data_IF_327667085758
#
_entry.id   IF_327667085758
#
_cell.length_a   1.000
_cell.length_b   1.000
_cell.length_c   1.000
_cell.angle_alpha   90.00
_cell.angle_beta   90.00
_cell.angle_gamma   90.00
#
_symmetry.space_group_name_H-M   'P 1'
#
loop_
_entity.id
_entity.type
_entity.pdbx_description
1 polymer ?
#
# COMPACT_ATOMS: atom_id res chain seq x y z
N UNK A 1 44.64 47.71 10.83
CA UNK A 1 46.10 47.58 10.29
C UNK A 1 46.41 46.11 10.08
N UNK A 2 47.47 46.07 8.96
CA UNK A 2 47.73 44.76 8.08
C UNK A 2 49.02 44.07 8.80
N UNK A 3 49.13 42.94 7.86
CA UNK A 3 49.88 41.97 8.53
C UNK A 3 49.88 40.42 9.11
N UNK A 4 50.16 39.41 9.29
CA UNK A 4 50.81 38.72 7.52
C UNK A 4 50.04 37.48 7.80
N UNK A 5 49.62 36.45 7.28
CA UNK A 5 50.54 35.39 6.28
C UNK A 5 51.69 34.44 6.63
N UNK A 6 50.76 33.42 6.71
CA UNK A 6 52.18 32.62 6.53
C UNK A 6 51.43 31.14 5.56
N UNK A 7 52.04 30.72 4.47
CA UNK A 7 51.87 29.36 4.11
C UNK A 7 52.42 28.11 4.42
N UNK A 8 52.44 26.88 4.57
CA UNK A 8 52.51 25.72 4.70
C UNK A 8 52.47 24.89 3.54
N UNK A 9 53.70 24.53 2.23
CA UNK A 9 52.92 23.02 1.86
C UNK A 9 53.49 22.15 2.69
N UNK A 10 52.52 20.70 2.15
CA UNK A 10 52.88 19.45 2.33
C UNK A 10 52.67 18.72 1.34
N UNK A 11 53.25 17.70 0.50
CA UNK A 11 53.16 17.12 -0.31
C UNK A 11 53.56 15.60 -0.46
N UNK A 12 52.49 14.94 -1.19
CA UNK A 12 52.58 13.94 -1.67
C UNK A 12 52.63 11.90 -0.80
N UNK A 13 51.68 11.59 -1.50
CA UNK A 13 51.96 9.94 -1.67
C UNK A 13 51.70 8.93 -0.43
N UNK A 14 50.41 8.61 -0.28
CA UNK A 14 50.60 6.54 0.03
C UNK A 14 49.54 6.21 -1.30
N UNK A 15 50.22 5.39 -1.98
CA UNK A 15 49.07 4.16 -2.72
C UNK A 15 49.05 3.52 -2.05
N UNK A 16 47.49 2.98 -2.51
CA UNK A 16 47.35 1.46 -2.56
C UNK A 16 46.01 0.74 -1.70
N UNK A 17 45.08 0.72 -2.80
CA UNK A 17 44.02 -0.67 -2.54
C UNK A 17 42.73 -0.32 -2.19
N UNK A 18 41.21 -0.49 -2.41
CA UNK A 18 40.11 -0.92 -1.55
C UNK A 18 39.42 -0.27 -0.48
N UNK A 19 38.88 0.82 -0.90
CA UNK A 19 36.92 0.44 -1.29
C UNK A 19 36.50 1.49 -2.49
N UNK A 20 36.04 1.69 -3.29
CA UNK A 20 34.99 1.85 -3.79
C UNK A 20 33.53 1.54 -3.19
N UNK A 21 33.64 2.64 -2.17
CA UNK A 21 31.90 3.19 -2.03
C UNK A 21 31.83 4.49 -2.93
N UNK A 22 31.43 3.59 -3.97
CA UNK A 22 30.00 5.09 -4.60
C UNK A 22 29.12 5.05 -4.12
N UNK A 23 28.82 6.00 -3.10
CA UNK A 23 28.30 6.72 -2.47
C UNK A 23 27.55 7.21 -3.91
N UNK A 24 26.26 6.16 -4.44
CA UNK A 24 25.22 6.73 -5.45
C UNK A 24 24.13 7.64 -4.84
N UNK A 25 24.12 8.83 -5.15
CA UNK A 25 23.26 9.54 -4.74
C UNK A 25 21.31 9.38 -5.42
N UNK A 26 21.16 8.21 -5.11
CA UNK A 26 19.86 7.61 -5.51
C UNK A 26 18.75 7.99 -4.49
N UNK A 27 18.77 9.07 -4.37
CA UNK A 27 17.69 10.05 -3.31
C UNK A 27 17.66 11.23 -4.66
N UNK A 28 16.65 10.94 -5.27
CA UNK A 28 16.44 12.36 -6.33
C UNK A 28 15.21 12.60 -7.00
N UNK A 29 14.57 10.97 -7.05
CA UNK A 29 12.98 10.95 -7.90
C UNK A 29 12.61 10.60 -7.22
N UNK A 30 11.62 10.57 -5.78
CA UNK A 30 10.24 10.05 -5.36
C UNK A 30 10.02 11.76 -4.96
N UNK A 31 8.39 11.74 -4.64
CA UNK A 31 7.53 12.83 -4.08
C UNK A 31 7.98 13.19 -3.01
N UNK A 32 8.30 14.45 -3.23
CA UNK A 32 8.86 15.51 -2.45
C UNK A 32 8.24 15.78 -1.29
N UNK A 33 6.64 15.56 -1.59
CA UNK A 33 5.87 15.83 -0.67
C UNK A 33 5.51 14.72 0.72
N UNK A 34 6.38 13.30 0.28
CA UNK A 34 6.82 12.32 1.47
C UNK A 34 8.09 12.45 2.38
N UNK A 35 8.90 13.03 1.60
CA UNK A 35 9.83 13.57 2.12
C UNK A 35 9.86 15.03 3.08
N UNK A 36 9.00 15.87 2.88
CA UNK A 36 8.49 17.08 3.44
C UNK A 36 7.63 16.59 4.71
N UNK A 37 7.20 16.05 5.10
CA UNK A 37 6.35 15.40 5.95
C UNK A 37 6.97 15.91 6.98
N UNK A 38 8.50 14.97 7.30
CA UNK A 38 8.93 14.83 8.75
C UNK A 38 9.71 16.62 8.97
N UNK A 39 9.35 17.76 8.11
CA UNK A 39 10.03 19.05 8.17
C UNK A 39 8.56 20.01 8.51
N UNK A 40 7.65 19.35 7.98
CA UNK A 40 6.45 20.13 7.78
C UNK A 40 5.26 19.78 9.32
N UNK A 41 5.76 18.73 10.02
CA UNK A 41 5.15 18.95 11.10
C UNK A 41 4.69 20.19 12.12
N UNK A 42 3.83 20.36 12.37
CA UNK A 42 3.34 21.15 13.41
C UNK A 42 2.94 21.03 14.91
N UNK A 43 3.13 19.87 15.06
CA UNK A 43 2.79 19.22 16.49
C UNK A 43 4.19 18.32 16.78
N UNK A 44 5.17 19.36 17.78
CA UNK A 44 6.26 18.15 17.88
C UNK A 44 6.07 17.17 19.09
N UNK A 45 6.88 16.37 19.64
CA UNK A 45 6.57 15.73 20.70
C UNK A 45 7.97 15.34 21.20
N UNK A 46 8.38 15.92 22.53
CA UNK A 46 9.98 16.16 22.72
C UNK A 46 9.63 14.91 23.89
N UNK A 47 11.15 14.06 24.02
CA UNK A 47 11.34 13.57 25.31
C UNK A 47 12.16 13.95 26.59
N UNK A 48 12.45 14.00 27.58
CA UNK A 48 13.65 14.70 28.48
C UNK A 48 14.69 15.03 28.34
N UNK A 49 14.83 14.42 27.14
CA UNK A 49 16.86 14.69 26.10
C UNK A 49 16.47 15.90 25.64
N UNK A 50 15.36 16.02 25.16
CA UNK A 50 15.21 17.24 24.05
C UNK A 50 15.14 16.90 22.81
N UNK A 51 15.16 15.49 22.65
CA UNK A 51 14.81 15.10 21.09
C UNK A 51 13.28 14.83 20.90
N UNK A 52 12.91 14.80 18.99
CA UNK A 52 11.60 14.25 18.97
C UNK A 52 11.39 13.12 19.19
N UNK A 53 10.30 12.34 19.38
CA UNK A 53 10.37 11.13 19.91
C UNK A 53 8.84 10.66 18.84
N UNK A 54 7.64 12.04 18.43
CA UNK A 54 7.10 11.78 18.08
C UNK A 54 6.46 13.15 17.22
N UNK A 55 5.66 12.97 16.28
CA UNK A 55 5.02 14.60 15.58
C UNK A 55 3.91 14.12 14.56
N UNK A 56 3.14 15.13 14.68
CA UNK A 56 2.06 15.15 13.19
C UNK A 56 2.06 16.43 12.89
N UNK A 57 1.54 15.96 11.16
CA UNK A 57 1.53 17.29 10.59
C UNK A 57 -0.38 17.53 10.71
N UNK A 58 -0.45 18.73 11.88
CA UNK A 58 -2.04 18.70 11.54
C UNK A 58 -2.92 19.07 9.93
N UNK A 59 -3.76 17.97 9.48
CA UNK A 59 -4.42 17.67 8.48
C UNK A 59 -6.09 17.79 8.40
N UNK A 60 -6.82 19.19 8.50
CA UNK A 60 -8.23 18.83 8.92
C UNK A 60 -8.35 19.25 10.62
N UNK A 61 -9.19 18.86 11.68
CA UNK A 61 -9.27 19.11 12.86
C UNK A 61 -9.02 17.95 13.86
N UNK A 62 -7.50 17.80 14.15
CA UNK A 62 -7.34 16.99 15.13
C UNK A 62 -7.48 17.58 16.86
N UNK A 63 -8.25 16.96 17.14
CA UNK A 63 -9.19 17.28 18.67
C UNK A 63 -7.38 16.97 19.85
N UNK A 64 -8.01 17.37 20.90
CA UNK A 64 -7.00 17.00 22.00
C UNK A 64 -6.67 15.60 22.06
N UNK A 65 -8.53 15.33 22.38
CA UNK A 65 -8.82 13.86 22.71
C UNK A 65 -8.20 13.19 21.57
N UNK A 66 -8.38 13.03 20.57
CA UNK A 66 -7.45 12.45 19.67
C UNK A 66 -5.90 12.58 19.73
N UNK A 67 -5.62 13.56 19.83
CA UNK A 67 -3.73 13.65 19.99
C UNK A 67 -3.96 12.62 21.33
N UNK A 68 -4.38 12.33 22.65
CA UNK A 68 -4.39 11.95 23.54
C UNK A 68 -4.58 10.09 23.76
N UNK A 69 -5.30 9.82 22.63
CA UNK A 69 -5.86 8.56 22.07
C UNK A 69 -4.40 8.16 21.46
N UNK A 70 -3.89 8.73 20.10
CA UNK A 70 -3.07 8.34 19.22
C UNK A 70 -1.73 8.62 20.04
N UNK A 71 -1.22 9.21 20.83
CA UNK A 71 0.02 9.11 21.99
C UNK A 71 -0.06 7.51 22.53
N UNK A 72 -1.38 7.41 23.52
CA UNK A 72 -1.91 6.22 24.08
C UNK A 72 -1.96 4.91 22.75
N UNK A 73 -1.97 4.57 22.10
CA UNK A 73 -1.79 3.85 20.84
C UNK A 73 0.25 3.65 20.81
N UNK A 74 0.34 4.67 19.80
CA UNK A 74 2.00 4.49 20.34
C UNK A 74 3.03 4.49 20.87
N UNK A 75 2.72 4.65 22.33
CA UNK A 75 3.66 4.57 23.35
C UNK A 75 3.13 4.01 24.55
N UNK A 76 3.85 2.95 25.44
CA UNK A 76 4.03 2.70 26.55
C UNK A 76 3.88 3.22 27.77
N UNK A 77 2.09 4.34 27.88
CA UNK A 77 2.24 5.36 28.78
C UNK A 77 1.91 4.62 29.80
N UNK A 78 1.91 5.54 31.56
CA UNK A 78 1.14 5.20 32.32
C UNK A 78 -0.27 5.26 32.54
N UNK A 79 -0.85 5.09 32.96
CA UNK A 79 -2.73 5.03 33.37
C UNK A 79 -3.41 6.11 32.87
N UNK A 80 -4.32 5.96 32.13
CA UNK A 80 -5.24 6.98 31.92
C UNK A 80 -5.34 8.25 33.12
N UNK A 81 -4.99 9.23 32.77
CA UNK A 81 -5.73 10.21 33.58
C UNK A 81 -4.02 10.48 34.93
N UNK A 82 -3.28 9.66 34.08
CA UNK A 82 -1.54 9.86 35.24
C UNK A 82 -0.55 10.83 34.30
N UNK A 83 -0.69 10.93 33.19
CA UNK A 83 -0.12 12.01 32.76
C UNK A 83 -0.80 12.89 31.55
N UNK A 84 -0.18 13.87 31.32
CA UNK A 84 -0.53 15.15 30.25
C UNK A 84 0.43 15.33 29.49
N UNK A 85 -0.15 16.16 28.48
CA UNK A 85 0.81 17.31 27.36
C UNK A 85 1.06 18.61 27.91
N UNK A 86 2.31 18.53 27.66
CA UNK A 86 2.61 20.14 29.00
C UNK A 86 2.86 21.06 26.89
N UNK A 87 2.86 22.32 26.63
CA UNK A 87 3.46 23.56 26.05
C UNK A 87 4.81 23.28 26.15
N UNK A 88 6.02 22.88 25.64
CA UNK A 88 7.15 24.08 25.97
C UNK A 88 7.60 25.32 25.73
N UNK A 89 6.31 25.75 24.81
CA UNK A 89 6.11 27.40 24.75
C UNK A 89 4.94 27.55 26.14
N UNK A 90 5.69 28.20 26.75
CA UNK A 90 4.62 28.60 28.29
C UNK A 90 4.72 27.79 29.29
N UNK A 91 4.76 26.00 29.42
CA UNK A 91 4.63 25.79 30.41
C UNK A 91 3.03 24.70 30.46
N UNK A 92 2.22 25.44 30.15
CA UNK A 92 0.55 25.22 29.96
C UNK A 92 0.22 23.28 29.64
N UNK A 93 -0.35 23.29 30.72
CA UNK A 93 -0.91 21.97 30.04
C UNK A 93 -2.56 22.08 29.42
N UNK A 94 -2.61 20.98 28.24
CA UNK A 94 -3.17 20.96 27.03
C UNK A 94 -4.00 19.63 27.77
N UNK A 95 -5.02 20.02 29.01
CA UNK A 95 -5.88 19.68 29.81
C UNK A 95 -6.92 18.76 28.43
N UNK A 96 -7.50 17.44 28.75
CA UNK A 96 -8.58 17.28 27.71
C UNK A 96 -10.15 17.13 28.37
N UNK A 97 -10.35 18.37 27.51
CA UNK A 97 -11.64 19.36 27.63
C UNK A 97 -12.72 18.24 27.78
N UNK A 98 -13.85 18.41 28.70
CA UNK A 98 -15.11 18.09 29.14
C UNK A 98 -15.86 18.04 27.70
N UNK A 99 -15.84 18.86 27.16
CA UNK A 99 -16.13 18.44 25.51
C UNK A 99 -15.45 18.17 24.10
N UNK A 100 -15.52 17.51 23.57
CA UNK A 100 -14.60 16.70 22.82
C UNK A 100 -14.13 17.14 21.24
N UNK A 101 -14.53 18.56 21.36
CA UNK A 101 -14.27 19.36 19.97
C UNK A 101 -13.16 20.45 19.91
N UNK A 102 -12.61 20.64 21.21
CA UNK A 102 -11.23 22.00 21.52
C UNK A 102 -10.02 21.02 20.23
N UNK A 103 -10.18 21.79 19.51
CA UNK A 103 -8.33 21.40 18.02
C UNK A 103 -7.40 21.30 19.41
N UNK A 104 -6.27 20.62 19.04
CA UNK A 104 -5.25 20.38 20.00
C UNK A 104 -4.41 21.52 18.62
N UNK A 105 -3.86 22.02 19.84
CA UNK A 105 -2.97 23.89 19.01
C UNK A 105 -1.74 22.93 18.65
N UNK A 106 -0.91 23.68 17.70
CA UNK A 106 -0.09 23.29 16.60
C UNK A 106 1.40 23.95 17.80
N UNK A 107 2.29 23.69 17.61
CA UNK A 107 3.45 23.85 18.32
C UNK A 107 4.11 22.63 18.93
N UNK A 108 5.19 22.91 20.05
CA UNK A 108 6.34 21.62 20.49
C UNK A 108 5.56 20.96 21.68
N UNK A 109 5.54 20.46 22.22
CA UNK A 109 5.51 20.08 23.66
C UNK A 109 6.40 18.49 24.12
N UNK A 110 6.06 18.57 25.17
CA UNK A 110 6.30 17.37 26.36
C UNK A 110 5.22 16.24 26.85
N UNK A 111 5.58 14.88 27.53
CA UNK A 111 4.63 14.49 27.87
C UNK A 111 4.82 14.36 29.17
N UNK A 112 3.69 14.70 30.32
CA UNK A 112 4.68 14.72 31.64
C UNK A 112 3.67 14.06 32.70
N UNK A 113 4.01 13.33 33.69
CA UNK A 113 3.23 12.82 34.98
C UNK A 113 2.62 13.41 35.80
N UNK A 114 2.08 13.14 36.97
CA UNK A 114 1.47 13.78 37.95
C UNK A 114 2.74 14.86 38.69
N UNK A 115 3.55 14.20 38.64
CA UNK A 115 4.98 15.11 39.44
C UNK A 115 5.56 16.07 38.43
N UNK A 116 5.06 16.50 37.29
CA UNK A 116 5.67 16.89 36.00
C UNK A 116 6.86 17.06 36.11
N UNK A 117 7.34 15.43 35.73
CA UNK A 117 8.36 15.20 35.27
C UNK A 117 8.41 14.72 34.38
N UNK A 118 9.22 15.15 32.72
CA UNK A 118 9.06 14.52 31.44
C UNK A 118 9.42 13.06 30.95
N UNK A 119 8.61 12.68 30.24
CA UNK A 119 8.43 11.15 30.54
C UNK A 119 9.06 10.80 28.61
N UNK A 120 10.12 9.91 29.16
CA UNK A 120 10.75 9.57 27.87
C UNK A 120 9.93 8.16 27.23
N UNK A 121 8.96 8.23 27.00
CA UNK A 121 8.46 6.69 27.23
C UNK A 121 8.78 5.75 25.37
N UNK A 122 8.84 4.87 25.78
CA UNK A 122 8.76 3.68 24.61
C UNK A 122 8.05 3.36 23.59
N UNK A 123 8.26 3.29 22.33
CA UNK A 123 7.16 2.99 21.56
C UNK A 123 6.33 1.56 21.89
N UNK A 124 5.31 1.46 21.13
CA UNK A 124 4.59 -0.25 21.68
C UNK A 124 5.17 -1.25 20.83
N UNK A 125 5.17 -0.47 19.25
CA UNK A 125 5.74 -1.63 18.23
C UNK A 125 6.00 0.14 17.32
N UNK A 126 7.07 -0.54 16.56
CA UNK A 126 7.89 0.01 15.54
C UNK A 126 8.06 -0.92 13.88
N UNK A 127 7.14 -2.11 14.04
CA UNK A 127 7.02 -2.66 13.39
C UNK A 127 5.90 -2.19 12.03
N UNK A 128 6.35 -1.97 10.82
CA UNK A 128 5.73 -1.05 9.97
C UNK A 128 5.59 -2.30 8.95
N UNK A 129 4.49 -2.81 8.68
CA UNK A 129 3.95 -3.84 7.39
C UNK A 129 3.85 -3.22 6.39
N UNK A 130 4.76 -3.66 5.19
CA UNK A 130 4.30 -2.96 3.77
C UNK A 130 3.47 -3.69 3.28
N UNK A 131 2.96 -2.90 1.92
CA UNK A 131 1.80 -3.48 1.20
C UNK A 131 2.22 -3.21 -0.23
N UNK A 132 1.84 -4.15 -0.79
CA UNK A 132 1.97 -4.02 -2.31
C UNK A 132 0.61 -3.62 -2.79
N UNK A 133 0.77 -3.22 -3.77
CA UNK A 133 -0.58 -1.91 -4.79
C UNK A 133 -1.26 -3.23 -5.26
N UNK A 134 -2.71 -2.61 -5.18
CA UNK A 134 -3.73 -3.45 -6.88
C UNK A 134 -2.71 -3.66 -7.90
N UNK A 135 -2.06 -4.56 -8.28
CA UNK A 135 -1.13 -5.49 -9.38
C UNK A 135 -2.26 -4.78 -10.13
N UNK A 136 -3.20 -4.34 -11.53
CA UNK A 136 -3.94 -4.06 -12.63
C UNK A 136 -4.02 -5.03 -13.70
N UNK A 137 -2.12 -5.78 -13.33
CA UNK A 137 -1.78 -6.87 -14.57
C UNK A 137 -2.13 -8.22 -13.93
N UNK A 138 -2.41 -8.13 -12.87
CA UNK A 138 -2.59 -9.74 -11.85
C UNK A 138 -4.20 -10.11 -12.21
N UNK A 139 -3.67 -11.23 -13.09
CA UNK A 139 -4.94 -11.64 -13.46
C UNK A 139 -6.38 -12.18 -12.13
N UNK A 140 -7.60 -11.39 -12.15
CA UNK A 140 -8.33 -11.67 -11.21
C UNK A 140 -8.58 -13.09 -11.17
N UNK A 141 -8.64 -13.70 -10.22
CA UNK A 141 -9.58 -15.12 -9.55
C UNK A 141 -10.76 -15.42 -9.82
N UNK A 142 -11.46 -16.45 -10.16
CA UNK A 142 -12.76 -16.57 -9.68
C UNK A 142 -13.35 -16.27 -8.37
N UNK A 143 -12.23 -16.05 -7.54
CA UNK A 143 -12.54 -16.15 -6.14
C UNK A 143 -12.64 -14.30 -5.58
N UNK A 144 -11.69 -13.86 -6.18
CA UNK A 144 -11.72 -12.42 -6.53
C UNK A 144 -12.31 -11.31 -7.38
N UNK A 145 -13.27 -12.18 -8.18
CA UNK A 145 -14.48 -11.57 -9.00
C UNK A 145 -15.54 -11.98 -8.18
N UNK A 146 -15.75 -12.85 -7.44
CA UNK A 146 -16.77 -13.19 -6.29
C UNK A 146 -16.75 -12.56 -5.39
N UNK A 147 -15.65 -12.08 -4.32
CA UNK A 147 -15.35 -11.13 -3.08
C UNK A 147 -15.78 -10.12 -4.04
N UNK A 148 -15.39 -9.03 -5.20
CA UNK A 148 -15.71 -7.99 -5.56
C UNK A 148 -17.09 -7.78 -5.88
N UNK A 149 -18.05 -8.72 -6.31
CA UNK A 149 -19.44 -8.89 -6.88
C UNK A 149 -20.07 -8.99 -5.00
N UNK A 150 -20.04 -9.41 -4.69
CA UNK A 150 -20.45 -9.05 -2.90
C UNK A 150 -20.14 -8.51 -2.19
N UNK A 151 -18.58 -7.75 -2.41
CA UNK A 151 -18.16 -6.14 -2.11
C UNK A 151 -19.26 -5.52 -2.36
N UNK A 152 -19.19 -5.10 -3.71
CA UNK A 152 -19.96 -4.55 -4.50
C UNK A 152 -21.39 -4.20 -4.32
N UNK A 153 -21.92 -5.35 -4.37
CA UNK A 153 -23.40 -5.47 -3.68
C UNK A 153 -24.09 -5.19 -1.97
N UNK A 154 -22.52 -4.76 -1.59
CA UNK A 154 -22.49 -4.60 -0.05
C UNK A 154 -22.69 -3.30 0.04
N UNK A 155 -21.96 -2.64 -0.98
CA UNK A 155 -21.13 -1.44 -0.75
C UNK A 155 -22.18 0.15 -1.41
N UNK A 156 -22.39 -0.86 -2.74
CA UNK A 156 -22.93 -0.01 -3.68
C UNK A 156 -22.43 1.13 -4.38
N UNK A 157 -21.55 1.88 -3.66
CA UNK A 157 -20.53 3.15 -3.73
C UNK A 157 -19.43 2.79 -3.12
N UNK A 158 -18.35 3.70 -3.45
CA UNK A 158 -16.85 4.51 -3.18
C UNK A 158 -17.31 4.36 -1.71
N UNK A 159 -16.70 3.68 -0.32
CA UNK A 159 -16.93 3.81 0.64
C UNK A 159 -16.23 5.40 1.16
N UNK A 160 -14.97 5.95 0.84
CA UNK A 160 -14.51 6.74 1.10
C UNK A 160 -14.84 7.89 0.54
N UNK A 161 -15.24 8.20 -1.14
CA UNK A 161 -15.38 9.28 -2.01
C UNK A 161 -17.04 9.27 -2.05
N UNK A 162 -18.05 8.62 -2.02
CA UNK A 162 -19.01 8.10 -2.20
C UNK A 162 -19.90 7.86 -3.72
N UNK A 163 -18.85 8.34 -4.92
CA UNK A 163 -18.81 7.92 -6.37
C UNK A 163 -19.75 6.38 -6.02
N UNK A 164 -20.44 6.31 -7.10
CA UNK A 164 -20.92 4.95 -7.37
C UNK A 164 -20.59 3.91 -7.83
N UNK A 165 -20.72 2.39 -7.61
CA UNK A 165 -19.72 1.34 -8.17
C UNK A 165 -20.05 0.95 -9.44
N UNK A 166 -19.21 1.30 -10.15
CA UNK A 166 -19.54 0.86 -12.00
C UNK A 166 -18.62 -0.17 -12.27
N UNK A 167 -19.11 -1.17 -12.89
CA UNK A 167 -18.18 -1.99 -13.32
C UNK A 167 -18.46 -1.75 -14.61
N UNK A 168 -17.26 -1.32 -15.46
CA UNK A 168 -17.24 -1.38 -16.91
C UNK A 168 -17.24 -2.71 -17.36
N UNK A 169 -17.49 -3.13 -18.64
CA UNK A 169 -17.33 -4.28 -19.21
C UNK A 169 -15.57 -4.08 -19.97
N UNK A 170 -15.39 -5.29 -19.80
CA UNK A 170 -13.48 -5.74 -20.06
C UNK A 170 -13.62 -5.17 -21.65
N UNK A 171 -14.46 -5.76 -22.04
CA UNK A 171 -14.27 -5.12 -23.27
C UNK A 171 -14.71 -3.80 -23.95
N UNK A 172 -14.80 -3.13 -23.22
CA UNK A 172 -14.07 -1.54 -23.73
C UNK A 172 -13.23 -0.84 -23.12
N UNK A 173 -12.28 -1.63 -22.82
CA UNK A 173 -10.92 -1.16 -22.73
C UNK A 173 -10.46 -0.45 -21.55
N UNK A 174 -11.29 -0.29 -20.68
CA UNK A 174 -11.67 0.87 -19.51
C UNK A 174 -11.13 0.41 -18.23
N UNK A 175 -10.37 0.76 -17.34
CA UNK A 175 -9.88 0.23 -16.40
C UNK A 175 -10.76 0.68 -15.32
N UNK A 176 -11.01 -0.55 -14.27
CA UNK A 176 -12.07 -0.22 -13.39
C UNK A 176 -11.68 1.09 -12.83
N UNK A 177 -12.80 2.10 -12.56
CA UNK A 177 -12.98 3.22 -11.90
C UNK A 177 -12.72 3.02 -10.16
N UNK A 178 -13.20 1.62 -9.99
CA UNK A 178 -13.51 1.04 -8.48
C UNK A 178 -12.94 -0.39 -8.28
N UNK A 179 -11.80 -0.60 -7.00
CA UNK A 179 -11.67 -1.79 -6.66
C UNK A 179 -12.07 -2.33 -5.45
N UNK A 180 -12.07 -3.49 -5.17
CA UNK A 180 -12.03 -4.26 -3.57
C UNK A 180 -10.98 -3.94 -2.58
N UNK A 181 -10.97 -2.81 -2.05
CA UNK A 181 -9.55 -2.53 -1.46
C UNK A 181 -9.53 -3.33 -0.28
N UNK A 182 -8.40 -3.89 -0.01
CA UNK A 182 -7.83 -4.51 1.39
C UNK A 182 -7.74 -3.37 2.58
N UNK A 183 -8.18 -4.29 3.64
CA UNK A 183 -7.78 -3.53 5.19
C UNK A 183 -6.84 -3.87 5.30
N UNK A 184 -7.11 -5.74 6.21
CA UNK A 184 -5.49 -5.59 6.70
C UNK A 184 -4.75 -6.39 5.07
N UNK A 185 -3.58 -6.19 5.21
CA UNK A 185 -2.73 -6.31 3.81
C UNK A 185 -2.86 -8.37 3.52
N UNK A 186 -2.72 -8.67 2.79
CA UNK A 186 -2.72 -10.15 2.49
C UNK A 186 -0.93 -10.59 3.21
N UNK A 187 -1.14 -11.49 3.47
CA UNK A 187 0.15 -11.81 4.13
C UNK A 187 -0.01 -13.43 4.04
N UNK A 188 1.33 -14.10 4.52
CA UNK A 188 1.65 -15.58 4.93
C UNK A 188 0.80 -15.89 5.48
N UNK A 189 0.46 -17.37 5.14
CA UNK A 189 -0.67 -18.17 6.76
C UNK A 189 -0.04 -18.50 7.79
N UNK A 190 1.67 -18.42 7.83
CA UNK A 190 2.51 -18.19 8.77
C UNK A 190 2.83 -17.35 9.70
N UNK A 191 2.31 -15.89 8.94
CA UNK A 191 1.96 -14.71 10.20
C UNK A 191 0.75 -15.01 11.09
N UNK A 192 0.10 -16.00 11.14
CA UNK A 192 -0.92 -16.53 11.68
C UNK A 192 -0.64 -17.01 13.31
N UNK A 193 1.05 -17.01 13.34
CA UNK A 193 1.89 -17.29 14.32
C UNK A 193 2.59 -16.27 15.30
N UNK A 194 2.35 -15.23 14.46
CA UNK A 194 2.60 -14.17 15.63
C UNK A 194 1.20 -13.20 16.31
N UNK A 195 1.10 -13.11 17.58
CA UNK A 195 0.94 -12.64 18.49
C UNK A 195 -0.07 -11.45 18.01
N UNK A 196 0.62 -10.54 17.85
CA UNK A 196 -0.59 -9.49 17.31
C UNK A 196 -0.94 -9.41 16.35
N UNK A 197 -0.77 -10.45 15.39
CA UNK A 197 -1.90 -10.93 14.24
C UNK A 197 -3.27 -11.77 15.16
N UNK A 198 -2.36 -12.51 15.36
CA UNK A 198 -3.93 -13.17 16.86
C UNK A 198 -4.34 -12.34 17.12
N UNK A 199 -4.25 -11.54 17.97
CA UNK A 199 -5.05 -10.27 18.78
C UNK A 199 -5.75 -9.59 17.79
N UNK A 200 -5.35 -9.03 16.78
CA UNK A 200 -6.33 -8.27 15.46
C UNK A 200 -7.40 -9.27 14.99
N UNK A 201 -7.40 -10.87 14.73
CA UNK A 201 -8.07 -11.74 14.31
C UNK A 201 -8.91 -12.15 15.39
N UNK A 202 -8.61 -11.80 16.51
CA UNK A 202 -9.10 -12.65 17.67
C UNK A 202 -10.91 -12.66 17.57
N UNK A 203 -11.47 -13.73 17.57
CA UNK A 203 -13.10 -13.75 17.25
C UNK A 203 -13.46 -13.80 15.68
N UNK A 204 -12.15 -13.32 14.77
CA UNK A 204 -12.63 -13.44 13.58
C UNK A 204 -12.19 -15.16 13.18
N UNK A 205 -11.29 -15.20 13.68
CA UNK A 205 -10.31 -16.91 12.96
C UNK A 205 -10.04 -16.93 14.43
N UNK A 206 -9.74 -18.32 13.99
CA UNK A 206 -8.97 -19.67 15.91
C UNK A 206 -8.25 -20.48 15.14
N UNK A 207 -7.75 -20.83 13.58
CA UNK A 207 -6.82 -21.16 13.09
C UNK A 207 -6.11 -20.31 11.54
N UNK A 208 -5.11 -21.08 11.36
CA UNK A 208 -4.27 -20.32 9.83
C UNK A 208 -5.48 -20.19 8.64
N UNK A 209 -6.72 -21.64 8.62
CA UNK A 209 -7.48 -21.72 7.78
C UNK A 209 -8.64 -21.03 7.55
N UNK A 210 -8.82 -20.77 8.99
CA UNK A 210 -9.85 -19.78 9.45
C UNK A 210 -9.34 -18.37 9.13
N UNK A 211 -8.49 -18.17 9.48
CA UNK A 211 -7.53 -16.74 9.15
C UNK A 211 -6.98 -16.35 7.86
N UNK A 212 -6.72 -17.44 6.97
CA UNK A 212 -6.77 -17.49 5.49
C UNK A 212 -8.26 -16.68 4.52
N UNK A 213 -9.03 -17.88 5.30
CA UNK A 213 -10.75 -17.31 5.17
C UNK A 213 -10.88 -16.01 4.88
N UNK A 214 -10.73 -15.38 6.56
CA UNK A 214 -11.14 -14.13 6.46
C UNK A 214 -10.61 -12.97 5.71
N UNK A 215 -8.79 -13.61 5.32
CA UNK A 215 -8.21 -12.34 4.00
C UNK A 215 -8.46 -12.36 2.84
N UNK A 216 -9.60 -13.46 2.62
CA UNK A 216 -10.69 -13.49 1.61
C UNK A 216 -12.05 -12.89 1.88
N UNK A 217 -12.36 -12.58 3.33
CA UNK A 217 -13.79 -12.07 3.29
C UNK A 217 -14.25 -10.71 2.88
N UNK A 218 -15.52 -10.79 2.85
CA UNK A 218 -15.77 -9.04 2.78
C UNK A 218 -15.45 -8.12 3.85
N UNK A 219 -15.40 -8.84 5.03
CA UNK A 219 -14.91 -8.08 6.45
C UNK A 219 -13.58 -7.43 6.23
N UNK A 220 -12.90 -7.94 5.37
CA UNK A 220 -11.54 -7.86 5.00
C UNK A 220 -11.50 -6.51 3.98
N UNK A 221 -12.53 -6.34 3.43
CA UNK A 221 -12.60 -5.12 2.29
C UNK A 221 -13.70 -4.46 1.92
N UNK A 222 -14.09 -3.48 1.01
CA UNK A 222 -14.42 -2.49 1.06
C UNK A 222 -14.62 -1.81 -0.75
N UNK A 223 -15.55 -1.64 -1.63
CA UNK A 223 -15.40 -0.93 -2.57
C UNK A 223 -14.45 0.36 -2.66
N UNK A 224 -13.59 1.01 -3.48
CA UNK A 224 -13.11 2.13 -3.19
C UNK A 224 -12.83 2.61 -4.24
N UNK A 225 -12.26 3.98 -4.68
CA UNK A 225 -12.35 4.13 -6.12
C UNK A 225 -10.83 4.07 -5.74
N UNK A 226 -10.39 3.68 -7.52
CA UNK A 226 -8.96 3.24 -7.72
C UNK A 226 -8.23 4.39 -6.89
N UNK A 227 -8.00 5.63 -7.10
CA UNK A 227 -6.97 5.73 -6.39
C UNK A 227 -7.24 6.91 -5.03
N UNK A 228 -8.14 6.31 -4.49
CA UNK A 228 -8.43 6.65 -3.30
C UNK A 228 -8.00 4.92 -2.25
N UNK A 229 -8.00 4.09 -3.08
CA UNK A 229 -7.30 2.99 -2.83
C UNK A 229 -5.79 3.02 -3.07
N UNK A 230 -5.18 3.53 -3.84
CA UNK A 230 -3.98 3.74 -3.70
C UNK A 230 -3.23 4.26 -2.34
N UNK A 231 -4.06 5.87 -1.75
CA UNK A 231 -3.74 6.38 -0.95
C UNK A 231 -4.49 6.17 0.19
N UNK A 232 -5.06 4.70 0.38
CA UNK A 232 -5.16 3.89 1.63
C UNK A 232 -4.09 2.86 1.85
N UNK A 233 -3.36 2.23 1.01
CA UNK A 233 -2.61 1.10 0.85
C UNK A 233 -1.27 1.73 1.26
N UNK A 234 -1.23 2.70 0.95
CA UNK A 234 0.33 3.91 1.59
C UNK A 234 -0.40 4.54 3.03
N UNK A 235 -1.25 4.17 3.41
CA UNK A 235 -1.32 5.07 4.77
C UNK A 235 -1.19 6.20 4.70
N UNK A 236 -1.69 6.94 3.48
CA UNK A 236 -1.72 8.42 3.16
C UNK A 236 -2.63 9.27 3.80
N UNK A 237 -3.70 8.48 3.79
CA UNK A 237 -4.64 8.55 4.87
C UNK A 237 -5.22 7.47 5.70
N UNK A 238 -6.09 7.10 6.83
CA UNK A 238 -6.25 6.14 7.11
C UNK A 238 -7.93 6.61 7.91
N UNK A 239 -8.23 5.48 9.12
CA UNK A 239 -10.14 5.73 9.27
C UNK A 239 -9.68 4.95 10.48
N UNK A 240 -9.90 6.40 11.48
CA UNK A 240 -10.39 6.41 12.75
C UNK A 240 -11.80 5.79 13.41
N UNK A 241 -11.66 4.49 13.36
CA UNK A 241 -12.62 3.83 14.46
C UNK A 241 -13.46 4.68 15.17
N UNK A 242 -12.84 4.58 15.92
CA UNK A 242 -12.99 5.40 17.28
C UNK A 242 -13.08 7.18 17.86
N UNK A 243 -13.03 7.65 16.40
CA UNK A 243 -13.71 9.13 16.19
C UNK A 243 -15.05 9.10 15.26
N UNK A 244 -15.60 7.80 15.20
CA UNK A 244 -16.83 7.90 14.42
C UNK A 244 -16.35 8.03 12.70
N UNK A 245 -15.69 6.63 13.13
CA UNK A 245 -15.31 6.55 11.18
C UNK A 245 -14.40 7.64 10.70
N UNK A 246 -14.03 8.43 11.26
CA UNK A 246 -13.59 9.52 10.65
C UNK A 246 -11.91 8.90 9.58
N UNK A 247 -11.73 9.71 8.63
CA UNK A 247 -10.88 9.94 7.90
C UNK A 247 -9.91 10.75 8.21
N UNK A 248 -8.81 10.22 8.69
CA UNK A 248 -7.80 10.94 8.95
C UNK A 248 -6.56 11.20 8.02
N UNK A 249 -6.15 12.47 7.39
CA UNK A 249 -4.87 12.27 6.71
C UNK A 249 -3.96 12.52 7.01
N UNK A 250 -2.61 12.18 6.34
CA UNK A 250 -1.02 12.50 7.14
C UNK A 250 -0.33 12.88 5.77
N UNK A 251 -0.89 12.80 4.72
CA UNK A 251 0.03 13.28 3.54
C UNK A 251 -1.42 14.26 3.00
N UNK A 252 -1.04 15.30 1.89
CA UNK A 252 -1.95 15.63 0.69
C UNK A 252 -2.86 14.96 0.04
N UNK A 253 -4.20 14.64 0.38
CA UNK A 253 -5.09 13.17 -0.55
C UNK A 253 -5.84 14.09 -1.57
N UNK A 254 -5.28 15.66 -1.67
CA UNK A 254 -5.90 16.00 -2.92
C UNK A 254 -6.01 15.59 -4.02
N UNK A 255 -5.06 15.15 -4.68
CA UNK A 255 -4.85 14.22 -6.22
C UNK A 255 -5.68 12.80 -5.95
N UNK A 256 -5.57 12.77 -4.94
CA UNK A 256 -6.61 10.97 -5.02
C UNK A 256 -8.30 11.57 -4.86
N UNK A 257 -8.76 12.42 -4.77
CA UNK A 257 -10.25 12.99 -4.44
C UNK A 257 -11.13 12.21 -2.86
N UNK A 258 -9.95 12.10 -1.63
CA UNK A 258 -10.35 11.82 -0.47
C UNK A 258 -11.02 13.09 0.38
N UNK A 259 -11.92 12.78 0.74
CA UNK A 259 -12.23 13.74 1.30
C UNK A 259 -11.85 14.57 2.56
N UNK A 260 -11.71 16.00 2.79
CA UNK A 260 -11.05 16.50 3.88
C UNK A 260 -12.32 16.34 5.11
N UNK A 261 -11.51 16.09 6.44
CA UNK A 261 -12.66 15.37 7.43
C UNK A 261 -13.42 14.60 7.12
N UNK A 262 -14.19 13.78 6.43
CA UNK A 262 -15.04 12.76 6.08
C UNK A 262 -14.56 11.81 6.66
N UNK A 263 -15.93 10.83 6.65
CA UNK A 263 -15.81 9.64 7.07
C UNK A 263 -15.86 8.45 6.08
N UNK A 264 -15.77 7.44 6.63
CA UNK A 264 -15.96 6.15 6.15
C UNK A 264 -17.90 6.12 6.10
N UNK A 265 -17.94 5.96 4.62
CA UNK A 265 -19.58 5.75 4.09
C UNK A 265 -20.60 4.41 4.76
N UNK A 266 -20.21 4.04 5.92
CA UNK A 266 -20.83 2.35 6.19
C UNK A 266 -21.99 2.85 6.97
N UNK A 267 -22.73 3.73 6.92
CA UNK A 267 -24.07 4.01 7.26
C UNK A 267 -25.27 3.48 6.58
N UNK A 268 -24.59 2.76 5.30
CA UNK A 268 -25.45 1.78 4.52
C UNK A 268 -25.12 0.46 4.45
N UNK A 269 -24.11 -0.08 5.54
CA UNK A 269 -24.16 -1.77 5.98
C UNK A 269 -25.01 -1.76 7.13
N UNK A 270 -26.09 -2.81 6.88
CA UNK A 270 -26.26 -3.19 7.84
C UNK A 270 -25.45 -4.25 8.58
N UNK A 271 -26.09 -4.24 10.38
CA UNK A 271 -25.01 -4.53 11.02
C UNK A 271 -25.27 -6.35 11.08
N UNK A 272 -24.27 -6.39 10.21
CA UNK A 272 -23.52 -7.93 9.85
C UNK A 272 -22.52 -8.56 9.55
N UNK A 273 -22.26 -9.71 10.07
CA UNK A 273 -20.71 -9.94 9.64
C UNK A 273 -20.14 -9.87 8.15
N UNK A 274 -20.63 -9.21 7.13
CA UNK A 274 -20.51 -8.73 6.16
C UNK A 274 -19.85 -7.66 6.30
N UNK A 275 -20.12 -6.54 6.96
CA UNK A 275 -19.68 -4.96 7.14
C UNK A 275 -17.97 -5.23 7.28
N UNK A 276 -17.21 -4.38 6.68
CA UNK A 276 -15.64 -3.82 7.41
C UNK A 276 -15.58 -3.90 8.75
N UNK A 277 -14.47 -4.66 9.25
CA UNK A 277 -14.27 -4.83 10.37
C UNK A 277 -13.64 -3.97 10.90
N UNK A 278 -13.85 -3.43 11.98
CA UNK A 278 -13.57 -2.25 13.37
C UNK A 278 -12.32 -2.98 13.34
N UNK A 279 -12.12 -4.04 13.94
CA UNK A 279 -10.74 -4.81 14.20
C UNK A 279 -9.40 -4.36 13.28
N UNK A 280 -9.95 -4.91 12.56
CA UNK A 280 -9.11 -4.75 10.75
C UNK A 280 -8.52 -3.22 10.67
N UNK A 281 -9.31 -2.50 10.65
CA UNK A 281 -9.57 -0.82 10.71
C UNK A 281 -8.84 0.28 11.18
N UNK A 282 -8.69 -0.80 12.72
CA UNK A 282 -8.12 -0.49 13.95
C UNK A 282 -6.66 -0.68 13.37
N UNK A 283 -6.34 -2.09 13.11
CA UNK A 283 -5.26 -2.43 12.95
C UNK A 283 -4.64 -1.58 11.78
N UNK A 284 -5.44 -0.98 10.55
CA UNK A 284 -4.80 -0.26 9.51
C UNK A 284 -4.29 1.71 10.35
N UNK A 285 -5.02 1.60 10.77
CA UNK A 285 -5.09 3.17 11.60
C UNK A 285 -4.01 3.00 12.57
N UNK A 286 -3.50 1.94 13.28
CA UNK A 286 -2.18 1.66 14.39
C UNK A 286 -1.20 1.90 13.01
N UNK A 287 -1.25 1.21 12.19
CA UNK A 287 0.11 1.19 10.78
C UNK A 287 0.13 2.33 10.10
N UNK A 288 -0.52 3.28 10.44
CA UNK A 288 -0.41 4.05 9.57
C UNK A 288 0.30 5.77 10.70
N UNK A 289 -0.09 5.42 12.02
CA UNK A 289 0.14 6.03 13.24
C UNK A 289 1.75 5.78 13.21
N UNK A 290 2.19 4.52 12.91
CA UNK A 290 3.52 3.88 13.81
C UNK A 290 4.51 4.95 12.69
N UNK A 291 3.79 4.68 10.95
CA UNK A 291 4.62 5.39 9.84
C UNK A 291 5.19 6.99 10.47
N UNK A 292 3.67 7.57 10.41
CA UNK A 292 3.26 8.91 10.24
C UNK A 292 3.42 9.64 11.55
N UNK A 293 3.59 9.16 13.02
CA UNK A 293 3.25 9.51 14.39
C UNK A 293 4.53 9.76 14.70
N UNK A 294 5.05 8.42 14.78
CA UNK A 294 6.65 8.49 15.41
C UNK A 294 7.49 9.25 14.69
N UNK A 295 8.76 9.24 15.37
CA UNK A 295 9.76 10.27 14.44
C UNK A 295 10.73 9.10 14.62
N UNK A 296 10.78 8.45 13.72
CA UNK A 296 12.37 7.49 12.89
C UNK A 296 12.50 7.77 11.68
N UNK A 297 13.27 8.77 11.33
CA UNK A 297 13.91 9.04 9.92
C UNK A 297 14.79 7.85 9.25
N UNK A 298 15.05 6.71 10.17
CA UNK A 298 15.50 5.79 9.41
C UNK A 298 14.40 4.48 8.61
N UNK A 299 13.51 4.45 9.53
CA UNK A 299 12.21 3.89 8.97
C UNK A 299 11.45 4.66 8.27
N UNK A 300 11.27 6.08 8.16
CA UNK A 300 10.87 6.72 7.07
C UNK A 300 11.40 6.67 5.37
N UNK A 301 12.94 6.55 6.17
CA UNK A 301 13.77 6.13 4.51
C UNK A 301 13.66 4.55 4.03
N UNK A 302 13.30 3.96 5.33
CA UNK A 302 12.58 2.44 4.58
C UNK A 302 11.42 2.40 3.68
N UNK A 303 10.24 3.02 4.45
CA UNK A 303 8.99 3.31 4.13
C UNK A 303 8.83 3.71 2.58
N UNK A 304 9.76 4.59 2.01
CA UNK A 304 10.08 5.67 1.02
C UNK A 304 10.73 4.43 -0.23
N UNK A 305 11.64 3.95 0.17
CA UNK A 305 12.65 2.89 -0.56
C UNK A 305 11.29 1.50 -1.01
N UNK A 306 10.48 1.04 0.10
CA UNK A 306 9.91 0.22 -0.39
C UNK A 306 8.47 0.29 -0.90
N UNK A 307 8.12 1.69 -0.81
CA UNK A 307 6.93 2.53 -1.99
C UNK A 307 7.24 2.29 -3.01
N UNK A 308 8.46 2.67 -3.08
CA UNK A 308 9.22 2.99 -5.16
C UNK A 308 9.42 1.56 -5.07
N UNK A 309 9.61 0.36 -4.54
CA UNK A 309 10.33 -0.96 -4.71
C UNK A 309 8.47 -1.52 -5.31
N UNK A 310 7.65 -1.20 -4.66
CA UNK A 310 6.07 -1.44 -5.05
C UNK A 310 5.47 -0.78 -6.22
N UNK A 311 5.91 -0.11 -6.41
CA UNK A 311 5.43 1.07 -7.83
C UNK A 311 6.57 0.45 -8.56
N UNK A 312 7.27 -0.14 -8.20
CA UNK A 312 8.55 -0.75 -9.80
C UNK A 312 8.05 -2.04 -9.94
N UNK A 313 7.34 -2.78 -9.26
CA UNK A 313 6.57 -3.85 -9.27
C UNK A 313 5.25 -4.05 -9.99
N UNK A 314 4.74 -2.67 -9.87
CA UNK A 314 3.30 -2.61 -10.33
C UNK A 314 3.17 -2.11 -11.82
N UNK A 315 4.07 -1.39 -12.30
CA UNK A 315 4.98 -0.39 -13.19
C UNK A 315 5.57 -1.27 -14.70
N UNK A 316 6.16 -2.81 -13.29
CA UNK A 316 7.08 -3.64 -14.52
C UNK A 316 8.67 -3.21 -14.73
N UNK A 317 8.76 -2.16 -13.93
CA UNK A 317 10.47 -1.56 -13.57
C UNK A 317 11.24 -2.37 -13.49
N UNK A 318 12.33 -2.81 -13.53
CA UNK A 318 13.23 -3.44 -13.33
C UNK A 318 14.27 -2.44 -12.16
N UNK A 319 14.48 -2.80 -10.73
CA UNK A 319 15.24 -1.71 -10.56
C UNK A 319 16.72 -2.06 -10.26
N UNK A 320 17.65 -0.78 -10.38
CA UNK A 320 18.72 -1.06 -11.28
C UNK A 320 19.63 -1.92 -10.10
N UNK A 321 19.54 -2.24 -8.81
CA UNK A 321 20.24 -3.31 -7.85
C UNK A 321 19.30 -4.63 -7.30
N UNK A 322 19.88 -5.99 -8.64
CA UNK A 322 18.95 -6.71 -7.86
C UNK A 322 18.92 -7.28 -6.32
N UNK A 323 19.79 -6.71 -5.95
CA UNK A 323 20.28 -6.98 -4.46
C UNK A 323 19.08 -5.97 -3.76
N UNK A 324 18.46 -4.91 -3.72
CA UNK A 324 17.36 -4.40 -3.33
C UNK A 324 16.45 -5.73 -2.29
N UNK A 325 16.44 -6.84 -3.18
CA UNK A 325 15.07 -7.74 -3.02
C UNK A 325 15.59 -9.05 -1.63
N UNK A 326 16.84 -8.81 -1.79
CA UNK A 326 17.43 -10.11 -0.99
C UNK A 326 17.34 -9.07 0.47
N UNK A 327 17.46 -8.08 0.74
CA UNK A 327 17.37 -6.78 2.14
C UNK A 327 16.29 -6.49 2.11
N UNK A 328 16.13 -6.13 3.74
CA UNK A 328 15.08 -5.29 3.96
C UNK A 328 15.32 -3.94 3.45
N UNK A 329 14.38 -2.85 2.69
CA UNK A 329 13.06 -3.31 2.98
C UNK A 329 12.09 -4.42 2.11
N UNK A 330 13.21 -4.01 0.72
CA UNK A 330 12.52 -4.56 -1.01
C UNK A 330 12.10 -6.20 -0.75
N UNK A 331 12.72 -7.19 0.53
CA UNK A 331 12.16 -8.71 0.85
C UNK A 331 10.74 -8.41 0.91
N UNK A 332 10.58 -7.70 2.04
CA UNK A 332 9.36 -7.50 2.99
C UNK A 332 8.22 -6.77 1.79
N UNK A 333 8.67 -6.33 0.92
CA UNK A 333 7.66 -5.97 -0.19
C UNK A 333 8.04 -7.13 -1.23
N UNK A 334 8.65 -7.86 -1.86
CA UNK A 334 8.47 -9.02 -2.75
C UNK A 334 7.69 -9.88 -2.33
N UNK A 335 7.89 -10.39 -0.73
CA UNK A 335 7.05 -11.48 0.46
C UNK A 335 5.68 -10.61 0.17
N UNK A 336 5.21 -9.71 0.44
CA UNK A 336 4.06 -9.06 0.85
C UNK A 336 3.31 -9.08 -1.39
N UNK A 337 4.23 -9.04 -2.13
CA UNK A 337 3.57 -9.10 -3.37
C UNK A 337 2.89 -10.45 -4.14
N UNK A 338 4.08 -11.34 -3.74
CA UNK A 338 4.34 -12.70 -3.63
C UNK A 338 2.91 -13.34 -3.22
N UNK A 339 2.60 -12.88 -1.87
CA UNK A 339 1.55 -13.36 -0.88
C UNK A 339 0.28 -12.63 -1.56
N UNK A 340 -0.28 -11.51 -1.92
CA UNK A 340 -1.25 -11.29 -2.60
C UNK A 340 -1.41 -12.24 -4.44
N UNK A 341 -0.06 -12.16 -5.00
CA UNK A 341 -0.28 -13.22 -6.51
C UNK A 341 -1.08 -14.49 -6.35
N UNK A 342 -0.32 -15.16 -4.82
CA UNK A 342 -0.36 -16.40 -4.44
C UNK A 342 -1.85 -16.69 -3.51
N UNK A 343 -2.28 -15.69 -2.87
CA UNK A 343 -3.86 -15.98 -1.89
C UNK A 343 -4.95 -16.72 -2.59
N UNK A 344 -5.31 -15.71 -3.55
CA UNK A 344 -6.09 -15.99 -4.79
C UNK A 344 -5.68 -17.30 -5.09
N UNK A 345 -4.90 -17.84 -5.66
CA UNK A 345 -4.69 -19.62 -6.52
C UNK A 345 -4.68 -20.44 -5.24
N UNK A 346 -4.36 -20.17 -4.03
CA UNK A 346 -4.26 -21.05 -2.84
C UNK A 346 -5.88 -21.64 -2.12
N UNK A 347 -6.76 -20.37 -2.23
CA UNK A 347 -8.25 -21.36 -2.26
C UNK A 347 -8.58 -22.04 -3.23
N UNK A 348 -8.48 -21.76 -4.39
CA UNK A 348 -8.50 -22.41 -5.88
C UNK A 348 -7.82 -24.10 -5.53
N UNK A 349 -6.53 -23.89 -5.44
CA UNK A 349 -6.39 -25.07 -5.29
C UNK A 349 -6.42 -26.43 -4.46
N UNK A 350 -7.31 -25.59 -2.99
CA UNK A 350 -8.02 -26.58 -2.07
C UNK A 350 -9.08 -26.86 -2.13
N UNK A 351 -9.72 -26.46 -4.06
CA UNK A 351 -10.86 -27.24 -4.52
C UNK A 351 -10.35 -27.85 -5.98
N UNK A 352 -9.74 -27.67 -6.26
CA UNK A 352 -9.26 -28.93 -7.36
C UNK A 352 -7.55 -28.63 -7.59
N UNK A 353 -7.56 -29.81 -6.76
CA UNK A 353 -5.77 -30.28 -7.19
C UNK A 353 -5.35 -30.98 -7.97
N UNK A 354 -5.87 -30.57 -9.69
CA UNK A 354 -5.24 -30.77 -10.51
C UNK A 354 -4.90 -30.49 -11.40
N UNK A 355 -5.80 -29.38 -11.72
CA UNK A 355 -5.46 -29.05 -13.67
C UNK A 355 -4.98 -27.91 -13.17
N UNK A 356 -5.17 -26.79 -12.47
CA UNK A 356 -4.41 -25.82 -12.15
C UNK A 356 -2.95 -25.42 -13.00
N UNK A 357 -1.79 -26.74 -12.75
CA UNK A 357 -0.68 -26.21 -13.22
C UNK A 357 -0.12 -26.51 -14.47
N UNK A 358 -1.34 -27.18 -15.42
CA UNK A 358 -1.27 -26.83 -16.62
C UNK A 358 -1.70 -25.22 -17.15
N UNK A 359 -3.08 -24.59 -16.46
CA UNK A 359 -2.95 -23.42 -17.06
C UNK A 359 -2.19 -22.03 -16.77
N UNK A 360 -1.41 -22.29 -15.97
CA UNK A 360 -0.80 -21.33 -15.48
C UNK A 360 0.67 -21.18 -16.08
N UNK A 361 0.99 -22.41 -16.49
CA UNK A 361 2.41 -23.04 -16.99
C UNK A 361 2.14 -23.21 -18.07
N UNK A 362 1.30 -23.80 -19.29
CA UNK A 362 0.65 -23.98 -20.17
C UNK A 362 0.81 -26.04 -20.29
N UNK A 363 0.00 -26.67 -20.94
CA UNK A 363 0.86 -27.47 -21.41
C UNK A 363 2.14 -27.99 -22.17
N UNK A 364 3.39 -28.62 -21.70
CA UNK A 364 4.60 -28.72 -22.39
C UNK A 364 3.51 -29.03 -23.96
N UNK A 365 4.64 -28.54 -25.00
CA UNK A 365 4.41 -29.04 -25.88
C UNK A 365 4.58 -30.30 -26.72
N UNK A 366 4.75 -31.64 -25.85
CA UNK A 366 4.94 -32.43 -26.20
C UNK A 366 4.93 -32.69 -27.59
N UNK A 367 5.06 -32.33 -29.03
CA UNK A 367 5.23 -31.99 -30.41
C UNK A 367 6.62 -33.02 -30.57
N UNK A 368 7.04 -33.68 -30.33
CA UNK A 368 8.03 -34.76 -30.64
C UNK A 368 8.66 -33.95 -32.37
N UNK A 369 10.30 -33.48 -32.49
CA UNK A 369 10.09 -33.44 -34.27
C UNK A 369 10.22 -34.66 -34.87
N UNK A 370 9.28 -34.88 -35.22
CA UNK A 370 9.17 -35.84 -36.41
C UNK A 370 10.08 -35.42 -37.47
N UNK A 371 10.95 -36.69 -37.47
CA UNK A 371 12.33 -36.89 -38.69
C UNK A 371 11.79 -37.27 -39.69
N UNK A 372 12.03 -36.14 -40.90
CA UNK A 372 11.48 -36.50 -42.29
C UNK A 372 10.73 -37.73 -43.17
N UNK A 373 9.56 -36.77 -43.60
CA UNK A 373 9.18 -37.55 -44.93
C UNK A 373 8.63 -36.13 -45.67
N UNK A 374 9.44 -36.03 -46.73
CA UNK A 374 9.65 -34.97 -47.78
C UNK A 374 8.24 -35.81 -49.04
N UNK A 375 7.54 -35.08 -48.74
CA UNK A 375 6.24 -35.33 -50.34
C UNK A 375 6.37 -34.30 -51.15
N UNK A 376 7.08 -33.96 -52.44
CA UNK A 376 6.31 -32.90 -53.15
C UNK A 376 5.40 -32.77 -53.96
N UNK A 377 4.51 -32.46 -53.25
CA UNK A 377 3.11 -32.55 -54.39
C UNK A 377 1.81 -32.20 -53.80
N UNK A 378 2.14 -30.42 -53.87
CA UNK A 378 1.15 -29.53 -53.75
C UNK A 378 0.57 -29.17 -54.54
N UNK A 379 -0.29 -29.57 -55.08
CA UNK A 379 -1.80 -28.57 -56.09
C UNK A 379 -2.58 -28.01 -55.56
N UNK A 380 -2.64 -27.08 -55.87
CA UNK A 380 -3.62 -25.73 -55.74
C UNK A 380 -4.62 -25.56 -55.96
N UNK A 381 -5.73 -25.83 -54.69
CA UNK A 381 -7.17 -25.21 -55.13
C UNK A 381 -7.71 -24.23 -54.35
N UNK A 382 -7.91 -22.65 -55.09
CA UNK A 382 -8.21 -21.62 -54.57
C UNK A 382 -9.90 -21.67 -54.03
N UNK A 383 -10.38 -21.49 -53.07
CA UNK A 383 -11.97 -20.66 -52.58
C UNK A 383 -12.17 -19.57 -52.45
N UNK A 384 -12.40 -18.61 -53.55
CA UNK A 384 -12.86 -17.51 -53.09
C UNK A 384 -14.21 -17.46 -52.42
N UNK A 385 -14.30 -17.06 -51.32
CA UNK A 385 -15.47 -16.65 -51.32
C UNK A 385 -16.17 -15.37 -51.06
N UNK A 386 -16.93 -14.64 -51.60
CA UNK A 386 -17.23 -13.79 -51.88
C UNK A 386 -18.91 -13.37 -50.71
N UNK A 387 -18.37 -12.58 -49.79
CA UNK A 387 -19.88 -12.08 -49.11
C UNK A 387 -20.36 -10.58 -49.50
N UNK A 388 -21.19 -10.96 -49.59
CA UNK A 388 -22.62 -9.33 -50.28
C UNK A 388 -23.04 -8.75 -49.16
N UNK A 389 -22.88 -7.29 -48.59
CA UNK A 389 -23.23 -6.48 -47.77
C UNK A 389 -24.33 -5.41 -48.32
N UNK A 390 -25.25 -6.05 -48.01
CA UNK A 390 -26.70 -4.75 -48.24
C UNK A 390 -26.55 -3.43 -46.65
N UNK A 391 -26.61 -2.29 -47.48
CA UNK A 391 -27.10 -1.18 -46.31
C UNK A 391 -28.21 -0.89 -46.36
N UNK A 392 -28.73 -1.02 -44.69
CA UNK A 392 -30.03 -0.31 -44.38
C UNK A 392 -29.80 0.83 -43.73
N UNK A 393 -30.19 2.00 -44.12
CA UNK A 393 -30.46 3.45 -43.26
C UNK A 393 -31.88 2.80 -42.17
N UNK A 394 -31.72 3.47 -40.84
CA UNK A 394 -31.73 4.92 -40.41
C UNK A 394 -31.60 4.30 -38.81
N UNK A 395 -31.60 5.44 -37.95
CA UNK A 395 -31.99 6.91 -37.41
C UNK A 395 -30.87 7.96 -36.64
N UNK A 396 -30.92 9.35 -37.18
CA UNK A 396 -30.12 9.95 -35.82
C UNK A 396 -30.57 10.22 -34.36
N UNK A 397 -29.31 10.15 -33.42
CA UNK A 397 -29.86 10.90 -32.14
C UNK A 397 -28.35 11.81 -31.42
N UNK A 398 -28.29 13.15 -31.65
CA UNK A 398 -27.46 13.66 -31.31
C UNK A 398 -27.06 13.93 -29.81
N UNK A 399 -25.47 13.77 -29.98
CA UNK A 399 -24.78 13.36 -28.07
C UNK A 399 -23.78 13.91 -28.64
N UNK A 400 -23.57 15.47 -28.77
CA UNK A 400 -21.85 15.94 -28.22
C UNK A 400 -20.86 15.82 -27.23
N UNK A 401 -20.19 15.10 -27.55
CA UNK A 401 -19.12 14.67 -26.05
C UNK A 401 -17.73 14.63 -26.73
N UNK A 402 -17.32 15.73 -27.47
CA UNK A 402 -15.63 15.64 -27.68
C UNK A 402 -14.85 15.80 -26.74
N UNK A 403 -14.21 14.16 -26.27
CA UNK A 403 -13.12 14.18 -25.63
C UNK A 403 -11.95 13.89 -26.23
N UNK A 404 -10.88 14.71 -26.47
CA UNK A 404 -10.09 15.08 -27.50
C UNK A 404 -8.83 14.13 -27.00
N UNK A 405 -9.17 12.71 -28.09
CA UNK A 405 -7.85 11.96 -27.93
C UNK A 405 -6.34 12.12 -28.16
N UNK A 406 -5.72 12.11 -27.60
CA UNK A 406 -4.18 12.07 -27.40
C UNK A 406 -3.58 11.12 -28.61
N UNK A 407 -2.59 10.99 -29.81
CA UNK A 407 -2.43 8.98 -30.14
C UNK A 407 -0.99 9.15 -29.48
N UNK A 408 -1.26 7.86 -29.00
CA UNK A 408 0.06 7.18 -28.80
C UNK A 408 0.85 6.39 -29.90
N UNK A 409 1.90 6.70 -30.41
CA UNK A 409 2.48 5.77 -31.20
C UNK A 409 3.23 4.38 -31.45
N UNK A 410 1.97 3.34 -31.84
CA UNK A 410 2.40 2.10 -31.88
C UNK A 410 3.64 1.67 -32.59
N UNK A 411 4.66 2.37 -32.31
CA UNK A 411 5.64 2.06 -32.99
C UNK A 411 7.07 1.09 -31.88
N UNK A 412 7.01 1.02 -30.92
CA UNK A 412 7.42 0.46 -29.56
C UNK A 412 7.52 -1.02 -29.49
N UNK A 413 6.51 -1.69 -30.18
CA UNK A 413 6.80 -3.23 -29.65
C UNK A 413 7.76 -4.12 -31.06
N UNK A 414 9.11 -4.39 -30.54
CA UNK A 414 9.62 -5.44 -31.39
C UNK A 414 10.37 -6.38 -30.09
N UNK A 415 10.28 -7.23 -29.89
CA UNK A 415 11.43 -7.81 -30.05
C UNK A 415 12.10 -8.23 -28.60
N UNK A 416 12.46 -8.97 -27.46
CA UNK A 416 13.23 -10.23 -27.29
C UNK A 416 12.36 -10.69 -26.04
N UNK A 417 11.99 -12.27 -26.17
CA UNK A 417 12.16 -12.99 -25.10
C UNK A 417 13.43 -14.00 -25.32
N UNK A 418 14.06 -13.76 -23.98
CA UNK A 418 15.36 -14.39 -23.72
C UNK A 418 14.76 -15.54 -22.54
N UNK A 419 14.53 -17.32 -23.03
CA UNK A 419 14.12 -17.90 -22.81
C UNK A 419 15.01 -19.04 -21.43
N UNK A 420 16.08 -18.24 -20.65
CA UNK A 420 16.85 -18.46 -19.89
C UNK A 420 16.65 -18.04 -18.16
N UNK A 421 15.16 -17.42 -18.06
CA UNK A 421 14.70 -16.63 -16.88
C UNK A 421 13.97 -17.81 -15.89
N UNK A 422 14.49 -18.92 -15.64
CA UNK A 422 14.40 -19.53 -14.42
C UNK A 422 15.60 -20.16 -13.83
N UNK A 423 15.79 -19.43 -12.52
CA UNK A 423 15.35 -19.79 -11.43
C UNK A 423 15.32 -19.07 -10.35
N UNK A 424 14.24 -19.27 -9.91
CA UNK A 424 12.99 -18.24 -8.58
C UNK A 424 12.50 -19.69 -8.27
N UNK A 425 12.03 -20.77 -8.50
CA UNK A 425 11.06 -21.74 -7.85
C UNK A 425 11.72 -22.24 -6.81
N UNK A 426 13.12 -22.87 -7.22
CA UNK A 426 14.05 -23.90 -6.35
C UNK A 426 14.06 -24.10 -4.94
N UNK A 427 14.32 -22.28 -4.80
CA UNK A 427 14.71 -22.16 -3.28
C UNK A 427 13.81 -22.58 -2.16
N UNK A 428 12.24 -22.73 -3.19
CA UNK A 428 11.09 -23.10 -1.74
C UNK A 428 10.90 -24.35 -1.73
N UNK A 429 11.51 -25.36 -2.28
CA UNK A 429 10.97 -26.83 -2.29
C UNK A 429 12.02 -27.47 -1.68
N UNK A 430 13.02 -26.89 -1.39
CA UNK A 430 14.25 -27.82 -0.80
C UNK A 430 14.21 -26.95 0.83
N UNK A 431 13.44 -27.45 1.52
CA UNK A 431 13.01 -27.04 2.83
C UNK A 431 12.21 -27.59 3.64
N UNK A 432 12.46 -28.91 3.95
CA UNK A 432 11.49 -29.77 4.51
C UNK A 432 12.65 -30.92 5.57
#
# INVERSE_FOLDING_TARGET
MTTSRDEAHFSKNYDGVDAGLEQEDEASDFDPDVERYYANRNILIYNQEGTIVAGLHQRGFFTITNVYKWLAILFHLPQSGTWSIQSREGGEIIDIPSRSRTIFPLGSFHLIDQDAQILSPLPKSTSYRYRCLVNDSRKSTPADDELFNQVGLRDEKCLITGMGWLIYPKEWGVAPLTVCAKIFPFVTPSEWWNSEVQEIFRGMADSPETFAQVMMSPSNSFVCAYMASEGFHHHWFSIDVDDDYRIVHFTNCEQWRVPWDGKLLIDTCEETDSRPSDALLRAHFHQALIHWGLHDPGKHREFIIASKLAFNIQNREEPSDRQCWIREPGKTVLEAYVAQQLLGYCVELGKTSRDIFLDVFGEPDDTEPSEDSFDPTAEAENVEMEAEIEPGQVDDVDSDFAISFWPIDEKLIKNNIDPELIPALDFWLAGS
#
